data_IF_365656624248
#
_entry.id   IF_365656624248
#
_cell.length_a   1.000
_cell.length_b   1.000
_cell.length_c   1.000
_cell.angle_alpha   90.00
_cell.angle_beta   90.00
_cell.angle_gamma   90.00
#
_symmetry.space_group_name_H-M   'P 1'
#
loop_
_entity.id
_entity.type
_entity.pdbx_description
1 polymer ?
#
# COMPACT_ATOMS: atom_id res chain seq x y z
N UNK A 1 6.47 -3.13 -5.65
CA UNK A 1 7.04 -2.72 -4.25
C UNK A 1 5.95 -2.13 -3.38
N UNK A 2 5.07 -1.34 -3.96
CA UNK A 2 3.90 -0.64 -2.94
C UNK A 2 2.68 -2.35 -2.38
N UNK A 3 2.37 -2.53 -3.42
CA UNK A 3 1.11 -4.14 -3.23
C UNK A 3 1.99 -5.15 -2.37
N UNK A 4 3.07 -5.48 -1.95
CA UNK A 4 4.28 -6.20 -1.33
C UNK A 4 4.34 -5.57 -0.53
N UNK A 5 4.68 -4.29 0.12
CA UNK A 5 4.64 -4.00 1.70
C UNK A 5 3.43 -3.76 1.98
N UNK A 6 2.15 -3.46 1.53
CA UNK A 6 1.18 -3.52 1.96
C UNK A 6 0.79 -4.38 2.95
N UNK A 7 0.90 -5.62 1.99
CA UNK A 7 0.15 -6.94 2.43
C UNK A 7 1.37 -7.26 3.42
N UNK A 8 2.40 -7.40 3.25
CA UNK A 8 3.18 -7.62 4.70
C UNK A 8 3.72 -6.94 5.58
N UNK A 9 4.98 -6.32 6.14
CA UNK A 9 5.57 -6.05 6.86
C UNK A 9 4.85 -4.39 7.26
N UNK A 10 4.38 -3.68 6.30
CA UNK A 10 4.23 -2.44 6.12
C UNK A 10 2.72 -2.29 6.50
N UNK A 11 1.32 -3.03 6.60
CA UNK A 11 0.65 -2.52 6.93
C UNK A 11 -0.70 -4.06 7.34
N UNK A 12 -0.78 -4.88 6.26
CA UNK A 12 -1.60 -5.88 6.70
C UNK A 12 -0.82 -7.15 7.55
N UNK A 13 0.54 -6.79 7.59
CA UNK A 13 1.34 -8.03 8.22
C UNK A 13 0.94 -9.19 7.52
N UNK A 14 0.53 -9.70 6.64
CA UNK A 14 0.23 -10.85 6.17
C UNK A 14 1.29 -11.73 5.89
N UNK A 15 1.36 -12.95 5.64
CA UNK A 15 2.43 -14.01 4.88
C UNK A 15 2.51 -13.44 3.99
N UNK A 16 3.62 -13.43 3.19
CA UNK A 16 4.05 -13.10 1.70
C UNK A 16 3.45 -14.19 0.86
N UNK A 17 3.98 -15.53 1.43
CA UNK A 17 3.44 -16.51 0.02
C UNK A 17 1.70 -16.24 -0.56
N UNK A 18 1.01 -15.81 0.32
CA UNK A 18 -0.28 -15.49 -0.09
C UNK A 18 -0.14 -14.35 -1.63
N UNK A 19 0.86 -13.41 -1.02
CA UNK A 19 0.81 -12.54 -2.54
C UNK A 19 1.49 -13.50 -3.86
N UNK A 20 2.68 -13.58 -3.27
CA UNK A 20 3.33 -14.40 -4.15
C UNK A 20 2.51 -15.35 -5.19
N UNK A 21 1.43 -16.43 -4.51
CA UNK A 21 0.81 -16.95 -5.46
C UNK A 21 -0.54 -16.59 -6.09
N UNK A 22 -0.60 -15.09 -5.55
CA UNK A 22 -1.64 -14.96 -6.79
C UNK A 22 -0.85 -13.84 -7.66
N UNK A 23 0.56 -13.28 -7.49
CA UNK A 23 1.33 -12.84 -8.30
C UNK A 23 1.70 -14.03 -9.31
N UNK A 24 1.75 -15.30 -9.00
CA UNK A 24 2.65 -16.73 -9.83
C UNK A 24 1.02 -17.04 -10.49
N UNK A 25 -0.19 -17.20 -10.39
CA UNK A 25 -1.68 -17.31 -10.95
C UNK A 25 -1.75 -16.22 -11.53
N UNK A 26 -1.74 -14.93 -11.80
CA UNK A 26 -2.16 -13.70 -12.24
C UNK A 26 -1.56 -13.16 -13.39
N UNK A 27 -0.05 -12.91 -13.23
CA UNK A 27 0.79 -12.08 -13.89
C UNK A 27 1.12 -13.37 -14.96
N UNK A 28 0.71 -12.07 -16.52
CA UNK A 28 1.32 -13.21 -17.57
C UNK A 28 3.20 -13.25 -18.15
N UNK A 29 3.66 -12.42 -16.74
CA UNK A 29 4.89 -12.53 -17.30
C UNK A 29 5.52 -13.53 -15.84
N UNK A 30 4.51 -13.96 -14.87
CA UNK A 30 5.86 -14.58 -14.01
C UNK A 30 6.52 -15.41 -14.28
N UNK A 31 7.80 -14.81 -13.12
CA UNK A 31 8.82 -15.74 -13.27
C UNK A 31 9.12 -16.35 -11.69
N UNK A 32 9.36 -17.60 -11.64
CA UNK A 32 9.21 -18.09 -10.09
C UNK A 32 10.30 -17.64 -9.32
N UNK A 33 11.23 -17.32 -9.85
CA UNK A 33 12.46 -16.78 -9.53
C UNK A 33 12.67 -15.33 -8.81
N UNK A 34 12.31 -14.54 -9.89
CA UNK A 34 12.09 -12.92 -9.40
C UNK A 34 10.81 -12.65 -8.74
N UNK A 35 9.85 -13.51 -8.89
CA UNK A 35 8.41 -13.66 -8.09
C UNK A 35 9.00 -13.70 -6.23
N UNK A 36 9.25 -14.91 -5.76
CA UNK A 36 9.70 -15.10 -4.75
C UNK A 36 10.90 -14.47 -3.97
N UNK A 37 12.04 -14.14 -5.16
CA UNK A 37 12.54 -13.06 -4.72
C UNK A 37 12.27 -11.76 -4.47
N UNK A 38 11.50 -10.97 -4.69
CA UNK A 38 11.30 -9.74 -4.76
C UNK A 38 10.02 -9.97 -3.54
N UNK A 39 9.09 -10.89 -3.32
CA UNK A 39 8.41 -11.07 -1.82
C UNK A 39 9.06 -11.20 -0.66
N UNK A 40 9.98 -12.34 -0.89
CA UNK A 40 11.04 -12.04 0.52
C UNK A 40 11.84 -11.04 0.61
N UNK A 41 12.23 -10.18 -0.12
CA UNK A 41 12.89 -8.91 0.03
C UNK A 41 11.91 -8.12 0.37
N UNK A 42 11.36 -7.77 0.03
CA UNK A 42 9.95 -6.82 0.45
C UNK A 42 9.26 -7.01 1.88
N UNK A 43 9.48 -8.84 2.14
CA UNK A 43 8.78 -9.24 3.73
C UNK A 43 9.60 -8.44 4.53
N UNK A 44 11.13 -8.37 4.18
CA UNK A 44 12.25 -8.01 4.99
C UNK A 44 12.98 -9.47 5.35
N UNK A 45 12.56 -10.80 4.64
CA UNK A 45 13.02 -12.04 5.69
C UNK A 45 13.70 -12.63 4.60
N UNK A 46 14.00 -12.24 3.62
CA UNK A 46 15.36 -12.61 2.57
C UNK A 46 16.96 -12.25 3.07
N UNK A 47 18.33 -13.03 2.96
CA UNK A 47 19.21 -12.11 3.02
C UNK A 47 19.31 -11.00 2.26
N UNK A 48 19.75 -9.69 2.63
CA UNK A 48 20.18 -8.37 1.98
C UNK A 48 18.99 -8.06 1.66
N UNK A 49 17.88 -7.98 2.66
CA UNK A 49 16.78 -7.55 2.78
C UNK A 49 16.80 -5.95 2.54
N UNK A 50 15.82 -5.39 2.53
CA UNK A 50 15.56 -3.57 2.68
C UNK A 50 15.29 -3.39 3.92
N UNK A 51 16.24 -2.21 4.69
CA UNK A 51 16.14 -2.24 5.71
C UNK A 51 14.55 -2.09 6.78
N UNK A 52 14.37 -2.65 7.76
CA UNK A 52 13.03 -2.82 8.53
C UNK A 52 12.14 -1.65 8.33
N UNK A 53 12.64 -0.70 8.43
CA UNK A 53 11.90 0.84 8.78
C UNK A 53 11.66 1.50 7.25
N UNK A 54 12.06 0.89 6.93
CA UNK A 54 11.33 1.30 5.23
C UNK A 54 10.14 0.80 4.75
N UNK A 55 9.25 1.63 5.24
CA UNK A 55 7.89 1.31 4.22
C UNK A 55 7.47 1.60 3.17
N UNK A 56 6.88 1.31 2.07
CA UNK A 56 6.67 1.80 1.14
C UNK A 56 5.24 2.37 1.20
N UNK A 57 4.68 3.66 1.01
CA UNK A 57 3.35 4.72 1.40
C UNK A 57 2.90 4.05 0.38
N UNK A 58 1.61 3.35 0.11
CA UNK A 58 0.82 3.03 -1.01
C UNK A 58 0.02 3.88 -1.53
N UNK A 59 -0.20 5.38 -0.38
CA UNK A 59 -0.88 6.30 -0.64
C UNK A 59 0.39 7.57 -0.28
N UNK A 60 0.90 8.03 -1.76
CA UNK A 60 2.01 8.71 -1.60
C UNK A 60 1.48 9.93 -1.36
N UNK A 61 1.93 10.77 -0.70
CA UNK A 61 1.95 12.17 -0.02
C UNK A 61 2.30 12.95 -0.89
N UNK A 62 1.81 14.25 -1.21
CA UNK A 62 2.51 15.61 -2.41
C UNK A 62 4.24 15.97 -1.98
N UNK A 63 5.07 15.18 -0.82
CA UNK A 63 6.14 15.52 -0.27
C UNK A 63 7.13 13.87 -0.62
N UNK A 64 6.42 13.43 -1.17
CA UNK A 64 7.42 12.17 -1.10
C UNK A 64 8.01 11.90 -2.61
N UNK A 65 9.05 11.71 -2.73
CA UNK A 65 10.20 12.02 -4.19
C UNK A 65 9.70 10.36 -4.73
N UNK A 66 9.04 9.69 -4.11
CA UNK A 66 8.81 8.71 -4.70
C UNK A 66 7.47 8.44 -5.36
N UNK A 67 6.46 9.85 -5.62
CA UNK A 67 5.14 9.90 -6.31
C UNK A 67 5.14 10.63 -7.56
N UNK A 68 5.54 9.98 -8.73
CA UNK A 68 5.30 10.23 -9.98
C UNK A 68 3.95 10.86 -10.28
N UNK A 69 3.03 10.50 -9.33
CA UNK A 69 1.75 11.51 -10.00
C UNK A 69 1.09 11.94 -9.03
N UNK A 70 1.53 12.85 -7.74
CA UNK A 70 1.15 13.11 -6.66
C UNK A 70 0.48 14.61 -6.69
N UNK A 71 0.68 15.07 -8.04
CA UNK A 71 -0.13 16.32 -8.42
C UNK A 71 -1.54 16.31 -9.27
N UNK A 72 -1.95 15.06 -9.79
CA UNK A 72 -2.69 15.12 -11.00
C UNK A 72 -3.73 13.29 -11.02
N UNK A 73 -3.20 13.00 -10.01
CA UNK A 73 -3.43 11.29 -9.84
C UNK A 73 -4.32 10.96 -11.08
N UNK A 74 -3.54 11.27 -11.81
CA UNK A 74 -4.42 10.64 -13.18
C UNK A 74 -4.26 8.65 -13.79
N UNK A 75 -3.27 8.34 -12.93
CA UNK A 75 -3.42 6.69 -12.82
C UNK A 75 -4.19 6.47 -11.52
N UNK A 76 -4.91 7.17 -10.69
CA UNK A 76 -6.52 6.84 -9.80
C UNK A 76 -7.53 7.14 -11.01
N UNK A 77 -7.44 8.13 -11.02
CA UNK A 77 -8.90 9.14 -11.76
C UNK A 77 -8.93 7.53 -13.06
N UNK A 78 -7.90 7.21 -13.57
CA UNK A 78 -8.04 6.30 -15.05
C UNK A 78 -8.60 4.97 -14.29
N UNK A 79 -8.09 4.26 -13.12
CA UNK A 79 -8.28 3.08 -12.94
C UNK A 79 -9.59 2.96 -11.96
N UNK A 80 -9.57 3.90 -11.36
CA UNK A 80 -10.78 4.06 -9.99
C UNK A 80 -11.52 5.26 -10.34
N UNK A 81 -12.37 5.12 -11.34
CA UNK A 81 -13.19 6.09 -12.02
C UNK A 81 -14.23 6.63 -10.80
N UNK A 82 -14.63 5.93 -9.87
CA UNK A 82 -15.81 6.72 -8.64
C UNK A 82 -14.46 7.31 -7.76
N UNK A 83 -13.49 7.86 -8.04
CA UNK A 83 -12.73 8.78 -7.37
C UNK A 83 -11.99 10.12 -8.28
N UNK A 84 -12.67 9.95 -9.21
CA UNK A 84 -12.01 10.16 -10.75
C UNK A 84 -12.33 12.29 -10.46
N UNK A 85 -13.75 12.61 -9.83
CA UNK A 85 -13.72 13.46 -9.03
C UNK A 85 -13.50 13.82 -8.28
N UNK A 86 -12.94 13.68 -7.41
CA UNK A 86 -12.34 13.58 -6.18
C UNK A 86 -11.23 14.92 -6.32
N UNK A 87 -11.09 16.46 -5.54
CA UNK A 87 -9.73 17.07 -5.31
C UNK A 87 -8.64 16.44 -5.69
N UNK A 88 -7.35 16.86 -6.20
CA UNK A 88 -6.15 16.21 -5.62
C UNK A 88 -5.68 15.81 -4.40
N UNK A 89 -5.97 16.84 -3.45
CA UNK A 89 -5.64 17.05 -2.24
C UNK A 89 -6.11 15.31 -1.35
N UNK A 90 -7.37 15.20 -1.40
CA UNK A 90 -7.68 14.08 -1.14
C UNK A 90 -8.08 12.79 -2.10
N UNK A 91 -7.61 12.89 -3.08
CA UNK A 91 -7.70 11.17 -3.29
C UNK A 91 -6.71 10.63 -3.24
N UNK A 92 -5.95 10.64 -2.63
CA UNK A 92 -4.63 9.19 -2.01
C UNK A 92 -5.59 8.77 -0.78
N UNK A 93 -6.48 9.89 -0.16
CA UNK A 93 -6.99 9.10 1.21
C UNK A 93 -8.24 9.77 1.12
N UNK A 94 -9.37 9.25 0.54
CA UNK A 94 -10.59 10.27 0.04
C UNK A 94 -11.26 9.79 1.40
N UNK A 95 -10.88 9.17 2.46
CA UNK A 95 -12.02 8.96 3.72
C UNK A 95 -11.32 10.51 4.69
N UNK A 96 -10.49 11.65 4.27
CA UNK A 96 -10.11 12.10 4.75
C UNK A 96 -11.07 13.54 4.06
N UNK A 97 -11.69 13.16 3.48
CA UNK A 97 -12.46 14.17 2.51
C UNK A 97 -13.71 14.92 3.83
N UNK A 98 -14.03 16.17 3.45
CA UNK A 98 -15.38 16.42 4.67
C UNK A 98 -16.57 15.56 3.55
N UNK A 99 -17.59 15.93 4.33
CA UNK A 99 -19.01 15.00 4.00
C UNK A 99 -19.19 15.79 2.50
N UNK A 100 -19.52 17.34 2.51
CA UNK A 100 -19.43 18.13 1.23
C UNK A 100 -18.85 17.85 -0.07
N UNK A 101 -17.63 17.53 0.25
CA UNK A 101 -16.53 17.19 -1.06
C UNK A 101 -16.82 15.93 -1.27
N UNK A 102 -16.89 14.90 -0.57
CA UNK A 102 -17.45 13.71 -0.93
C UNK A 102 -18.62 13.93 -1.58
N UNK A 103 -19.91 14.60 -1.46
CA UNK A 103 -21.41 14.68 -2.07
C UNK A 103 -20.82 15.96 -3.45
N UNK A 104 -20.13 16.83 -3.52
CA UNK A 104 -19.64 17.12 -4.72
C UNK A 104 -18.96 16.18 -5.28
N UNK A 105 -18.31 15.39 -5.10
CA UNK A 105 -16.88 14.49 -6.10
C UNK A 105 -18.15 13.26 -6.43
N UNK A 106 -19.33 13.28 -6.16
CA UNK A 106 -20.21 12.59 -6.20
C UNK A 106 -20.27 10.84 -5.78
N UNK A 107 -19.12 10.39 -5.01
CA UNK A 107 -18.38 9.77 -4.38
C UNK A 107 -18.68 9.51 -2.62
N UNK A 108 -19.43 8.73 -2.06
CA UNK A 108 -19.70 9.04 -0.73
C UNK A 108 -18.51 7.71 -0.12
N UNK A 109 -17.66 7.98 1.06
CA UNK A 109 -16.84 6.87 1.27
C UNK A 109 -17.62 5.94 2.20
N UNK A 110 -17.35 4.48 2.48
CA UNK A 110 -18.25 3.82 3.20
C UNK A 110 -19.75 3.24 1.81
N UNK A 111 -20.22 3.85 0.83
CA UNK A 111 -21.27 3.48 0.35
C UNK A 111 -20.54 3.48 -1.36
N UNK A 112 -20.48 4.30 -1.59
CA UNK A 112 -19.88 4.35 -3.32
C UNK A 112 -18.43 3.97 -3.23
N UNK A 113 -17.75 3.89 -2.68
CA UNK A 113 -16.38 3.43 -2.32
C UNK A 113 -16.39 2.78 -0.96
N UNK A 114 -15.33 2.07 -0.70
CA UNK A 114 -15.22 1.63 0.45
C UNK A 114 -14.32 2.08 1.45
N UNK A 115 -14.45 1.84 3.10
CA UNK A 115 -13.49 2.41 3.83
C UNK A 115 -12.46 1.86 4.12
N UNK A 116 -11.43 2.79 4.66
CA UNK A 116 -10.19 2.22 4.65
C UNK A 116 -9.78 0.69 5.09
N UNK A 117 -9.53 -0.32 5.15
CA UNK A 117 -9.35 -1.56 5.73
C UNK A 117 -8.75 -1.57 6.98
N UNK A 118 -7.67 -0.55 6.94
CA UNK A 118 -6.72 -0.33 7.71
C UNK A 118 -6.27 1.27 8.35
N UNK A 119 -6.06 1.66 9.78
CA UNK A 119 -5.17 2.80 9.79
C UNK A 119 -4.29 2.71 9.41
N UNK A 120 -3.49 3.55 8.51
CA UNK A 120 -2.52 3.25 7.82
C UNK A 120 -1.07 4.09 8.85
N UNK A 121 -1.28 4.90 9.43
CA UNK A 121 -0.52 5.33 10.21
C UNK A 121 -0.18 4.48 11.62
N UNK A 122 -0.71 3.80 12.23
CA UNK A 122 -1.07 3.08 13.26
C UNK A 122 -0.65 1.46 12.87
N UNK A 123 -1.31 1.09 11.68
CA UNK A 123 -0.62 -0.05 11.22
C UNK A 123 0.60 -0.47 11.02
N UNK A 124 1.51 1.24 10.16
CA UNK A 124 3.14 0.99 10.20
C UNK A 124 3.45 1.29 11.43
N UNK A 125 2.96 1.82 12.38
CA UNK A 125 3.75 2.03 13.82
C UNK A 125 3.72 0.64 14.26
N UNK A 126 2.84 -0.16 14.84
CA UNK A 126 2.58 -1.64 15.28
C UNK A 126 3.48 -2.72 14.30
N UNK A 127 3.72 -2.60 13.09
CA UNK A 127 3.93 -3.45 12.79
C UNK A 127 5.36 -3.28 12.75
N UNK A 128 6.14 -1.92 12.59
CA UNK A 128 7.28 -1.75 12.83
C UNK A 128 8.22 -2.07 14.64
N UNK A 129 7.20 -2.51 15.05
CA UNK A 129 7.61 -2.68 16.50
C UNK A 129 7.24 -4.51 16.75
N UNK A 130 7.11 -4.61 15.84
CA UNK A 130 6.77 -6.05 15.51
C UNK A 130 7.83 -6.51 14.89
N UNK A 131 8.23 -5.87 13.99
CA UNK A 131 9.07 -6.52 13.12
C UNK A 131 10.44 -6.17 13.98
N UNK A 132 11.02 -5.23 14.86
CA UNK A 132 12.21 -4.90 15.85
C UNK A 132 12.00 -6.01 17.05
N UNK A 133 10.86 -6.24 17.44
CA UNK A 133 10.75 -6.98 18.58
C UNK A 133 11.34 -8.72 17.80
N UNK A 134 10.99 -8.93 16.42
CA UNK A 134 11.54 -10.21 15.81
C UNK A 134 12.81 -9.93 15.41
N UNK A 135 13.41 -9.14 14.85
CA UNK A 135 14.96 -9.75 14.89
C UNK A 135 15.31 -9.15 16.12
N UNK A 136 15.08 -9.10 17.51
CA UNK A 136 15.90 -9.05 18.49
C UNK A 136 15.32 -10.58 19.23
N UNK A 137 14.91 -11.47 18.56
CA UNK A 137 14.64 -12.94 18.80
C UNK A 137 15.60 -13.69 18.18
N UNK A 138 16.28 -12.86 17.03
CA UNK A 138 17.27 -14.16 16.07
C UNK A 138 18.63 -13.73 16.67
N UNK A 139 18.55 -12.70 17.14
CA UNK A 139 20.48 -12.10 17.58
C UNK A 139 20.58 -12.69 19.04
#
# INVERSE_FOLDING_TARGET
HAVSCFLTRGQLWQNWKHGRDVFDRKLVDSDWAPNNGNWLWLAGVAPFSMPYYRVYNPCPDSKSSLNVEAKEASFIRHWVPELASFPSRYIFEPHLAPDHVQEEAGCVIGTDYPSPIVDRKESRRVNLELFKESLGRIA
#
